data_IF_727831176860
#
_entry.id   IF_727831176860
#
_cell.length_a   1.000
_cell.length_b   1.000
_cell.length_c   1.000
_cell.angle_alpha   90.00
_cell.angle_beta   90.00
_cell.angle_gamma   90.00
#
_symmetry.space_group_name_H-M   'P 1'
#
loop_
_entity.id
_entity.type
_entity.pdbx_description
1 polymer ?
#
# COMPACT_ATOMS: atom_id res chain seq x y z
N UNK A 1 -19.56 26.37 18.11
CA UNK A 1 -18.88 24.81 18.07
C UNK A 1 -19.43 24.08 17.28
N UNK A 2 -20.79 23.98 16.71
CA UNK A 2 -21.35 23.08 15.77
C UNK A 2 -20.66 23.48 14.47
N UNK A 3 -21.00 24.74 13.84
CA UNK A 3 -20.50 24.97 12.27
C UNK A 3 -18.83 24.90 12.47
N UNK A 4 -17.86 24.90 13.27
CA UNK A 4 -17.03 24.16 13.42
C UNK A 4 -16.85 22.93 13.28
N UNK A 5 -17.31 22.02 13.89
CA UNK A 5 -17.23 20.91 13.58
C UNK A 5 -17.65 20.20 12.26
N UNK A 6 -19.13 20.70 11.77
CA UNK A 6 -19.34 20.62 10.29
C UNK A 6 -18.63 21.02 9.57
N UNK A 7 -18.33 21.68 9.90
CA UNK A 7 -16.84 22.46 8.82
C UNK A 7 -15.51 21.46 8.55
N UNK A 8 -15.54 21.19 9.69
CA UNK A 8 -13.83 19.79 10.10
C UNK A 8 -14.88 19.03 9.05
N UNK A 9 -16.03 18.14 9.24
CA UNK A 9 -15.89 16.87 8.87
C UNK A 9 -16.33 17.19 7.46
N UNK A 10 -16.56 18.23 7.04
CA UNK A 10 -16.85 18.51 5.71
C UNK A 10 -15.52 18.63 4.81
N UNK A 11 -14.56 19.10 5.31
CA UNK A 11 -13.21 18.33 5.23
C UNK A 11 -12.63 17.65 5.01
N UNK A 12 -12.69 16.67 6.17
CA UNK A 12 -12.47 15.04 6.17
C UNK A 12 -13.13 14.30 5.21
N UNK A 13 -14.41 14.39 4.73
CA UNK A 13 -15.15 13.82 3.49
C UNK A 13 -14.37 14.19 2.47
N UNK A 14 -14.58 15.32 2.25
CA UNK A 14 -13.59 15.84 0.79
C UNK A 14 -12.38 14.76 0.58
N UNK A 15 -11.57 15.50 1.69
CA UNK A 15 -10.59 14.38 1.51
C UNK A 15 -10.20 12.84 1.72
N UNK A 16 -10.85 12.24 1.92
CA UNK A 16 -11.48 10.95 2.04
C UNK A 16 -11.69 10.61 0.38
N UNK A 17 -13.08 11.12 0.02
CA UNK A 17 -13.10 11.19 -1.56
C UNK A 17 -11.82 11.37 -2.43
N UNK A 18 -10.79 12.54 -2.00
CA UNK A 18 -9.84 12.73 -3.07
C UNK A 18 -8.64 11.43 -2.71
N UNK A 19 -8.90 10.61 -1.76
CA UNK A 19 -8.09 9.82 -1.28
C UNK A 19 -8.11 8.56 -2.04
N UNK A 20 -9.10 8.40 -2.23
CA UNK A 20 -10.41 7.35 -3.37
C UNK A 20 -9.69 7.33 -4.83
N UNK A 21 -9.81 8.67 -5.28
CA UNK A 21 -9.47 9.38 -6.16
C UNK A 21 -7.89 8.34 -6.69
N UNK A 22 -7.13 9.26 -5.85
CA UNK A 22 -5.73 8.66 -5.78
C UNK A 22 -5.23 7.29 -5.76
N UNK A 23 -5.71 6.67 -4.75
CA UNK A 23 -5.67 5.16 -4.56
C UNK A 23 -6.21 4.57 -6.28
N UNK A 24 -7.24 4.78 -6.66
CA UNK A 24 -7.79 4.47 -8.26
C UNK A 24 -6.38 4.88 -9.25
N UNK A 25 -5.94 5.70 -9.02
CA UNK A 25 -5.19 6.34 -10.17
C UNK A 25 -3.67 5.57 -9.84
N UNK A 26 -2.92 5.42 -8.24
CA UNK A 26 -2.26 4.05 -8.20
C UNK A 26 -2.33 2.78 -8.62
N UNK A 27 -3.87 2.32 -8.63
CA UNK A 27 -3.73 1.43 -9.34
C UNK A 27 -3.93 0.99 -10.35
N UNK A 28 -4.42 2.23 -11.14
CA UNK A 28 -3.70 2.10 -12.73
C UNK A 28 -2.69 2.17 -12.83
N UNK A 29 -1.92 3.26 -12.31
CA UNK A 29 -0.35 3.07 -12.74
C UNK A 29 0.96 1.43 -12.36
N UNK A 30 -0.07 1.26 -11.32
CA UNK A 30 0.84 -0.48 -10.82
C UNK A 30 0.19 -1.01 -12.08
N UNK A 31 -0.93 -1.30 -12.63
CA UNK A 31 -0.93 -1.89 -13.42
C UNK A 31 -0.14 -1.68 -14.80
N UNK A 32 -0.28 -0.86 -15.36
CA UNK A 32 0.63 -0.07 -16.69
C UNK A 32 2.27 -0.22 -16.59
N UNK A 33 2.72 -0.82 -14.88
CA UNK A 33 4.03 -0.67 -14.33
C UNK A 33 4.52 0.32 -15.00
N UNK A 34 4.28 1.93 -14.22
CA UNK A 34 4.83 2.78 -14.42
C UNK A 34 5.40 3.48 -13.08
N UNK A 35 6.49 3.34 -12.91
CA UNK A 35 7.15 3.30 -11.41
C UNK A 35 6.84 4.35 -10.85
N UNK A 36 7.44 5.75 -11.59
CA UNK A 36 7.75 6.81 -11.66
C UNK A 36 6.42 7.54 -11.28
N UNK A 37 5.36 7.61 -11.45
CA UNK A 37 3.83 7.84 -11.72
C UNK A 37 3.58 7.70 -10.26
N UNK A 38 4.24 5.87 -10.19
CA UNK A 38 3.59 5.34 -9.09
C UNK A 38 3.84 6.42 -7.72
N UNK A 39 4.99 6.33 -7.71
CA UNK A 39 6.24 7.07 -6.37
C UNK A 39 5.24 8.39 -6.01
N UNK A 40 5.18 9.14 -7.06
CA UNK A 40 4.74 10.66 -7.66
C UNK A 40 2.96 10.69 -6.74
N UNK A 41 2.31 9.47 -7.02
CA UNK A 41 1.41 9.72 -6.39
C UNK A 41 0.90 9.10 -4.99
N UNK A 42 2.31 7.99 -4.79
CA UNK A 42 2.03 7.42 -3.10
C UNK A 42 2.40 8.40 -2.04
N UNK A 43 3.46 9.72 -2.82
CA UNK A 43 3.94 10.93 -2.13
C UNK A 43 2.45 12.09 -1.82
N UNK A 44 1.50 12.03 -3.02
CA UNK A 44 0.61 12.69 -2.56
C UNK A 44 -0.80 12.22 -1.37
N UNK A 45 -0.58 10.59 -1.69
CA UNK A 45 -1.56 10.00 -0.79
C UNK A 45 -1.12 10.30 0.76
N UNK A 46 0.49 9.93 1.00
CA UNK A 46 0.83 10.09 2.65
C UNK A 46 0.80 11.46 2.88
N UNK A 47 0.73 12.46 1.88
CA UNK A 47 0.41 13.91 2.51
C UNK A 47 -0.74 14.30 3.20
N UNK A 48 -1.77 13.55 2.28
CA UNK A 48 -3.25 13.61 2.55
C UNK A 48 -3.34 12.89 3.35
N UNK A 49 -2.92 11.37 3.90
CA UNK A 49 -2.94 10.92 4.72
C UNK A 49 -2.46 11.74 6.04
N UNK A 50 -1.49 12.50 5.77
CA UNK A 50 -0.84 13.21 7.13
C UNK A 50 -2.17 14.16 7.96
N UNK A 51 -1.91 15.35 6.64
CA UNK A 51 -2.91 15.96 7.14
C UNK A 51 -4.34 15.71 7.51
N UNK A 52 -5.09 14.81 6.87
CA UNK A 52 -6.32 14.30 7.36
C UNK A 52 -5.99 13.50 9.60
N UNK A 53 -4.98 12.61 9.36
CA UNK A 53 -4.53 12.53 10.80
C UNK A 53 -4.36 13.84 11.67
N UNK A 54 -3.68 14.66 11.54
CA UNK A 54 -3.75 15.88 12.57
C UNK A 54 -5.16 16.67 12.35
N UNK A 55 -6.06 16.80 11.17
CA UNK A 55 -7.41 17.53 11.70
C UNK A 55 -8.12 16.69 12.10
N UNK A 56 -7.67 15.24 12.39
CA UNK A 56 -8.68 14.11 13.39
C UNK A 56 -7.89 14.37 14.99
N UNK A 57 -6.90 14.55 15.20
CA UNK A 57 -6.50 15.35 16.44
C UNK A 57 -6.88 16.25 16.89
N UNK A 58 -6.69 17.59 15.61
CA UNK A 58 -7.11 18.37 16.47
C UNK A 58 -8.72 18.94 16.79
N UNK A 59 -9.49 18.19 15.93
CA UNK A 59 -11.43 17.97 16.30
C UNK A 59 -11.05 17.43 17.48
N UNK A 60 -10.51 16.01 17.94
CA UNK A 60 -10.34 15.80 19.39
C UNK A 60 -10.45 16.16 20.15
N UNK A 61 -9.20 17.13 20.24
CA UNK A 61 -8.65 18.54 20.93
C UNK A 61 -9.75 19.38 21.13
N UNK A 62 -10.60 19.66 20.00
CA UNK A 62 -11.65 20.76 20.25
C UNK A 62 -12.94 20.33 20.72
N UNK A 63 -13.11 18.61 21.10
CA UNK A 63 -14.18 17.94 21.67
C UNK A 63 -13.93 17.57 23.74
N UNK A 64 -12.54 18.33 23.41
CA UNK A 64 -12.32 17.96 25.09
C UNK A 64 -12.89 16.67 25.38
N UNK A 65 -12.61 15.88 25.28
CA UNK A 65 -13.22 13.95 25.55
C UNK A 65 -14.59 13.64 25.22
N UNK A 66 -15.08 14.89 24.72
CA UNK A 66 -16.82 14.26 24.35
C UNK A 66 -16.44 13.68 23.36
N UNK A 67 -17.51 12.55 22.84
CA UNK A 67 -17.24 11.78 21.92
C UNK A 67 -18.63 12.60 21.11
N UNK A 68 -18.11 12.37 19.69
CA UNK A 68 -19.06 12.69 18.70
C UNK A 68 -20.42 12.35 18.60
N UNK A 69 -20.63 11.41 19.22
CA UNK A 69 -21.39 10.71 18.82
C UNK A 69 -22.49 11.44 20.30
N UNK A 70 -22.16 11.36 22.04
CA UNK A 70 -22.79 12.19 22.64
C UNK A 70 -22.89 13.12 22.54
N UNK A 71 -22.01 13.88 21.95
CA UNK A 71 -22.17 15.52 21.35
C UNK A 71 -23.59 15.67 20.18
N UNK A 72 -23.87 14.46 19.35
CA UNK A 72 -24.77 14.58 18.53
C UNK A 72 -26.16 14.56 19.09
N UNK A 73 -25.90 13.88 20.30
CA UNK A 73 -27.11 13.12 21.12
C UNK A 73 -27.80 14.38 22.47
N UNK A 74 -27.14 15.86 21.89
CA UNK A 74 -27.29 16.72 22.92
C UNK A 74 -27.41 17.74 21.85
N UNK A 75 -27.72 17.78 20.70
CA UNK A 75 -28.39 19.02 19.83
C UNK A 75 -29.51 18.27 19.16
N UNK A 76 -30.04 19.56 19.00
CA UNK A 76 -31.09 19.30 17.95
C UNK A 76 -31.25 18.88 16.76
N UNK A 77 -32.42 17.56 16.23
CA UNK A 77 -32.43 17.06 15.21
C UNK A 77 -32.02 17.69 13.84
N UNK A 78 -32.44 18.66 13.39
CA UNK A 78 -31.96 19.76 12.54
C UNK A 78 -30.50 19.99 12.56
N UNK A 79 -29.98 20.45 13.87
CA UNK A 79 -28.35 20.69 13.55
C UNK A 79 -27.88 19.07 13.55
N UNK A 80 -28.26 18.09 14.66
CA UNK A 80 -26.87 16.99 14.56
C UNK A 80 -27.77 16.09 13.34
N UNK A 81 -28.67 15.87 12.60
CA UNK A 81 -28.92 14.74 11.57
C UNK A 81 -27.55 14.97 10.18
N UNK A 82 -27.19 16.41 9.92
CA UNK A 82 -25.76 16.65 9.03
C UNK A 82 -24.39 16.37 9.34
N UNK A 83 -24.41 16.26 10.54
CA UNK A 83 -23.00 15.74 11.41
C UNK A 83 -23.58 14.19 11.37
N UNK A 84 -24.03 13.62 11.63
CA UNK A 84 -24.43 12.42 11.81
C UNK A 84 -24.94 12.06 10.55
N UNK A 85 -25.11 12.06 9.50
CA UNK A 85 -24.76 12.10 7.86
C UNK A 85 -23.33 12.04 7.64
N UNK A 86 -22.84 13.45 7.67
CA UNK A 86 -21.22 13.63 7.38
C UNK A 86 -20.31 12.28 8.44
N UNK A 87 -20.54 11.82 9.50
CA UNK A 87 -19.85 10.63 9.94
C UNK A 87 -19.47 9.24 9.12
N UNK A 88 -21.46 9.15 9.05
CA UNK A 88 -21.41 7.97 8.29
C UNK A 88 -20.74 7.89 7.02
N UNK A 89 -21.10 9.07 6.46
CA UNK A 89 -19.61 8.98 4.69
C UNK A 89 -18.40 9.08 5.11
N UNK A 90 -18.31 9.67 5.91
CA UNK A 90 -16.87 9.41 5.92
C UNK A 90 -16.18 7.66 6.78
N UNK A 91 -17.06 7.25 7.38
CA UNK A 91 -16.58 5.90 7.87
C UNK A 91 -16.82 4.78 6.51
N UNK A 92 -17.78 5.26 5.78
CA UNK A 92 -17.78 4.60 4.53
C UNK A 92 -16.94 4.80 3.80
N UNK A 93 -16.11 5.65 3.75
CA UNK A 93 -14.78 6.39 3.15
C UNK A 93 -13.68 5.75 3.28
N UNK A 94 -13.53 5.76 4.42
CA UNK A 94 -12.42 5.43 5.21
C UNK A 94 -12.48 3.77 5.05
N UNK A 95 -13.47 2.96 5.05
CA UNK A 95 -13.52 1.62 4.59
C UNK A 95 -13.32 1.60 3.47
N UNK A 96 -13.96 2.06 2.56
CA UNK A 96 -13.37 2.12 0.71
C UNK A 96 -12.10 2.10 1.01
N UNK A 97 -11.60 3.07 1.20
CA UNK A 97 -9.99 3.99 0.96
C UNK A 97 -9.14 2.61 1.32
N UNK A 98 -9.42 2.14 2.58
CA UNK A 98 -8.63 0.99 3.32
C UNK A 98 -8.62 -0.69 2.66
N UNK A 99 -9.87 -0.74 2.05
CA UNK A 99 -10.08 -1.86 1.01
C UNK A 99 -9.16 -1.40 -0.46
N UNK A 100 -9.12 -0.13 -0.88
CA UNK A 100 -8.34 -0.08 -2.12
C UNK A 100 -6.89 -0.01 -2.23
N UNK A 101 -6.04 0.97 -0.76
CA UNK A 101 -5.04 0.50 -0.52
C UNK A 101 -4.49 -0.73 -0.52
N UNK A 102 -4.75 -1.85 0.76
CA UNK A 102 -4.71 -3.14 0.28
C UNK A 102 -4.82 -3.97 -0.45
N UNK A 103 -5.42 -3.63 -1.78
CA UNK A 103 -5.45 -4.63 -3.12
C UNK A 103 -4.17 -3.41 -3.97
N UNK A 104 -3.99 -2.24 -3.65
CA UNK A 104 -2.80 -1.55 -4.32
C UNK A 104 -1.67 -2.44 -3.72
N UNK A 105 -1.20 -2.66 -2.52
CA UNK A 105 -0.33 -3.23 -1.61
C UNK A 105 -0.25 -4.40 -2.26
N UNK A 106 -1.24 -5.53 -2.25
CA UNK A 106 -1.31 -6.99 -3.00
C UNK A 106 -0.53 -6.60 -4.33
N UNK A 107 -0.90 -5.67 -5.16
CA UNK A 107 -0.37 -6.01 -6.23
C UNK A 107 1.15 -5.04 -6.62
N UNK A 108 1.37 -4.60 -5.93
CA UNK A 108 2.98 -4.10 -5.93
C UNK A 108 4.08 -4.94 -5.10
N UNK A 109 2.93 -6.15 -4.52
CA UNK A 109 3.84 -7.20 -3.93
C UNK A 109 4.28 -8.31 -5.17
N UNK A 110 2.83 -8.87 -6.14
CA UNK A 110 2.40 -9.64 -7.07
C UNK A 110 3.78 -9.19 -8.10
N UNK A 111 3.49 -7.71 -8.29
CA UNK A 111 4.57 -7.28 -9.37
C UNK A 111 6.33 -7.61 -9.29
N UNK A 112 6.77 -7.09 -7.77
CA UNK A 112 7.78 -7.38 -6.98
C UNK A 112 8.13 -8.67 -7.19
N UNK A 113 7.64 -9.49 -7.18
CA UNK A 113 7.62 -10.96 -6.95
C UNK A 113 7.64 -11.62 -8.16
N UNK A 114 6.97 -11.22 -9.04
CA UNK A 114 7.55 -11.53 -10.43
C UNK A 114 8.93 -11.05 -10.99
N UNK A 115 9.21 -9.37 -10.56
CA UNK A 115 10.19 -8.56 -11.41
C UNK A 115 11.68 -9.74 -10.52
N UNK A 116 11.56 -10.31 -9.35
CA UNK A 116 12.60 -10.89 -8.91
C UNK A 116 12.74 -12.21 -9.59
N UNK A 117 11.39 -13.20 -9.51
CA UNK A 117 11.35 -14.22 -10.63
C UNK A 117 12.70 -14.21 -11.75
N UNK A 118 11.82 -12.94 -12.88
CA UNK A 118 12.45 -12.63 -13.92
C UNK A 118 13.70 -12.63 -13.73
N UNK A 119 14.33 -11.69 -12.95
CA UNK A 119 15.59 -11.44 -12.83
C UNK A 119 16.77 -12.68 -12.29
N UNK A 120 16.01 -13.13 -11.67
CA UNK A 120 16.56 -14.80 -11.38
C UNK A 120 16.89 -15.68 -12.44
N UNK A 121 15.65 -15.73 -13.35
CA UNK A 121 15.83 -16.43 -14.90
C UNK A 121 16.93 -15.99 -15.81
N UNK A 122 16.87 -14.59 -15.21
CA UNK A 122 18.06 -14.01 -16.34
C UNK A 122 18.88 -14.05 -15.94
N UNK A 123 19.50 -14.21 -14.99
CA UNK A 123 20.51 -14.71 -14.08
C UNK A 123 21.23 -16.19 -14.09
N UNK A 124 20.42 -17.07 -13.92
CA UNK A 124 20.86 -18.63 -14.67
C UNK A 124 20.80 -18.53 -15.76
N UNK A 125 20.33 -18.02 -16.80
CA UNK A 125 20.32 -18.00 -17.97
C UNK A 125 21.47 -17.80 -18.96
N UNK A 126 22.45 -16.37 -18.28
CA UNK A 126 23.13 -15.50 -18.52
C UNK A 126 24.48 -15.87 -17.65
N UNK A 127 24.73 -16.84 -16.86
CA UNK A 127 25.46 -17.56 -15.75
C UNK A 127 25.43 -18.53 -16.86
N UNK A 128 27.02 -18.80 -17.54
CA UNK A 128 26.76 -20.49 -18.20
C UNK A 128 27.33 -21.02 -16.95
N UNK A 129 26.70 -22.79 -16.87
CA UNK A 129 26.66 -23.64 -16.59
C UNK A 129 28.37 -24.07 -16.53
N UNK A 130 29.14 -23.89 -15.75
CA UNK A 130 30.30 -24.19 -15.26
C UNK A 130 30.80 -24.95 -15.76
N UNK A 131 30.27 -25.76 -16.04
CA UNK A 131 30.28 -27.56 -15.94
C UNK A 131 31.18 -27.98 -17.22
N UNK A 132 30.75 -27.77 -18.33
CA UNK A 132 31.52 -28.22 -19.84
C UNK A 132 32.41 -27.13 -20.79
N UNK A 133 33.11 -25.99 -20.28
CA UNK A 133 33.86 -25.94 -20.73
C UNK A 133 35.03 -26.57 -21.38
N UNK A 134 35.26 -26.65 -22.58
CA UNK A 134 36.45 -26.95 -23.13
C UNK A 134 37.66 -26.36 -22.89
N UNK A 135 38.63 -26.82 -22.10
CA UNK A 135 40.02 -25.93 -22.05
C UNK A 135 40.23 -26.08 -23.24
N UNK A 136 41.42 -25.00 -23.25
CA UNK A 136 41.97 -24.15 -24.91
C UNK A 136 42.84 -25.12 -25.28
N UNK A 137 42.86 -26.34 -25.42
CA UNK A 137 43.41 -27.62 -26.19
C UNK A 137 42.40 -29.05 -26.43
N UNK A 138 41.28 -28.39 -26.44
CA UNK A 138 40.25 -29.04 -27.11
C UNK A 138 39.92 -30.16 -25.68
N UNK A 139 40.43 -30.39 -25.06
CA UNK A 139 39.98 -31.65 -23.91
C UNK A 139 39.07 -31.26 -23.48
N UNK A 140 37.95 -32.65 -23.09
CA UNK A 140 36.69 -32.82 -22.32
C UNK A 140 37.55 -32.65 -20.91
N UNK A 141 37.21 -32.07 -19.79
CA UNK A 141 37.88 -32.76 -18.75
C UNK A 141 36.35 -32.86 -18.12
N UNK A 142 36.16 -33.97 -17.53
CA UNK A 142 34.92 -34.83 -17.25
C UNK A 142 35.39 -34.44 -15.27
N UNK A 143 34.48 -32.93 -14.87
CA UNK A 143 34.94 -33.11 -13.24
C UNK A 143 34.35 -34.22 -12.58
N UNK A 144 35.55 -34.86 -11.84
CA UNK A 144 34.62 -35.86 -11.05
C UNK A 144 34.74 -35.27 -9.78
N UNK A 145 33.32 -35.58 -9.37
CA UNK A 145 32.91 -34.79 -7.81
C UNK A 145 34.15 -35.93 -6.79
N UNK A 146 34.92 -35.38 -6.48
CA UNK A 146 35.94 -35.38 -5.26
C UNK A 146 34.67 -35.07 -4.16
N UNK A 147 34.08 -35.75 -3.48
CA UNK A 147 33.73 -35.79 -2.27
C UNK A 147 32.68 -36.76 -2.17
N UNK A 148 32.56 -38.44 -2.60
CA UNK A 148 31.52 -38.98 -2.09
C UNK A 148 32.08 -39.76 -0.38
N UNK A 149 31.64 -39.20 0.67
CA UNK A 149 31.46 -39.80 1.86
C UNK A 149 31.46 -40.85 1.85
N UNK A 150 32.74 -41.74 2.67
CA UNK A 150 32.64 -43.36 2.23
C UNK A 150 31.63 -43.30 3.77
N UNK A 151 30.12 -44.12 3.27
CA UNK A 151 29.36 -44.38 4.30
C UNK A 151 29.76 -46.28 4.19
N UNK A 152 30.71 -45.94 4.71
CA UNK A 152 31.15 -47.89 5.39
C UNK A 152 30.13 -47.76 6.69
N UNK A 153 29.43 -49.01 6.43
CA UNK A 153 28.79 -49.49 7.87
C UNK A 153 29.21 -51.27 7.65
N UNK A 154 29.61 -51.47 9.12
CA UNK A 154 30.28 -52.53 9.53
C UNK A 154 31.72 -53.53 8.35
#
# INVERSE_FOLDING_TARGET
MTGYLLGNLVRQKGALHYLETLLEEEFSHLRERRPDDVSHVEMMIHELVRQVASERVELKEAMNGVRLQEYCDSLDEETAAPVRDALQRIDELEQTCSRMASRNAELALALMDQSQKMLSFMHERIQPDTRMTYGGRGRYTTHRPQAALLSGRL
#
